data_IF_432630335092
#
_entry.id   IF_432630335092
#
_cell.length_a   1.000
_cell.length_b   1.000
_cell.length_c   1.000
_cell.angle_alpha   90.00
_cell.angle_beta   90.00
_cell.angle_gamma   90.00
#
_symmetry.space_group_name_H-M   'P 1'
#
loop_
_entity.id
_entity.type
_entity.pdbx_description
1 polymer ?
#
# COMPACT_ATOMS: atom_id res chain seq x y z
N UNK A 1 1.11 -9.34 -12.30
CA UNK A 1 1.36 -8.87 -10.57
C UNK A 1 2.89 -8.40 -10.72
N UNK A 2 2.79 -7.35 -9.80
CA UNK A 2 4.17 -6.80 -9.76
C UNK A 2 4.54 -6.97 -8.46
N UNK A 3 5.70 -6.94 -8.10
CA UNK A 3 6.51 -6.98 -6.61
C UNK A 3 8.10 -5.90 -6.52
N UNK A 4 7.56 -4.93 -5.18
CA UNK A 4 8.66 -3.86 -5.19
C UNK A 4 9.44 -3.94 -3.58
N UNK A 5 10.11 -3.14 -3.66
CA UNK A 5 10.92 -3.07 -2.18
C UNK A 5 10.92 -1.57 -2.01
N UNK A 6 10.46 -1.52 -1.43
CA UNK A 6 9.93 0.10 -0.54
C UNK A 6 9.88 -0.07 0.66
N UNK A 7 9.81 1.56 1.12
CA UNK A 7 9.80 1.70 2.51
C UNK A 7 8.64 2.33 2.99
N UNK A 8 7.96 1.85 4.21
CA UNK A 8 6.37 2.17 5.01
C UNK A 8 6.84 3.66 5.07
N UNK A 9 5.03 4.55 4.53
CA UNK A 9 5.29 6.05 4.92
C UNK A 9 4.03 6.00 5.30
N UNK A 10 2.92 4.89 5.72
CA UNK A 10 1.67 5.19 6.96
C UNK A 10 0.23 4.37 5.62
N UNK A 11 -0.79 4.63 6.60
CA UNK A 11 -1.36 4.58 5.70
C UNK A 11 -2.89 5.40 6.29
N UNK A 12 -3.58 5.97 5.16
CA UNK A 12 -4.90 6.93 5.07
C UNK A 12 -6.09 6.46 4.83
N UNK A 13 -6.99 7.18 5.86
CA UNK A 13 -8.10 6.34 5.39
C UNK A 13 -9.26 7.52 5.39
N UNK A 14 -9.96 6.97 4.13
CA UNK A 14 -10.85 8.23 3.37
C UNK A 14 -12.24 7.56 3.50
N UNK A 15 -12.79 8.45 4.25
CA UNK A 15 -14.49 8.20 4.25
C UNK A 15 -15.64 8.90 3.21
N UNK A 16 -16.02 7.88 2.56
CA UNK A 16 -16.79 8.44 1.44
C UNK A 16 -17.72 9.34 2.51
N UNK A 17 -18.72 10.13 1.38
CA UNK A 17 -20.28 10.83 1.77
C UNK A 17 -20.96 9.37 1.91
N UNK A 18 -21.10 8.33 1.04
CA UNK A 18 -21.67 7.26 1.83
C UNK A 18 -21.74 6.39 2.68
N UNK A 19 -20.66 7.23 3.55
CA UNK A 19 -20.54 6.43 4.72
C UNK A 19 -19.63 5.02 4.64
N UNK A 20 -18.76 5.04 3.23
CA UNK A 20 -17.99 3.76 3.07
C UNK A 20 -16.11 4.21 3.48
N UNK A 21 -15.67 3.66 4.26
CA UNK A 21 -14.41 3.80 4.32
C UNK A 21 -13.54 3.18 3.15
N UNK A 22 -12.79 3.87 2.90
CA UNK A 22 -11.19 2.79 1.95
C UNK A 22 -10.08 3.32 2.63
N UNK A 23 -9.32 2.42 2.55
CA UNK A 23 -7.49 2.40 3.12
C UNK A 23 -6.78 2.44 2.04
N UNK A 24 -5.89 3.89 1.97
CA UNK A 24 -4.99 3.65 1.22
C UNK A 24 -3.06 3.46 1.90
N UNK A 25 -2.52 2.42 1.44
CA UNK A 25 -1.27 2.25 1.79
C UNK A 25 -0.05 3.33 1.18
N UNK A 26 0.76 4.22 1.66
CA UNK A 26 1.59 4.94 1.37
C UNK A 26 3.15 4.01 1.61
N UNK A 27 3.98 4.22 0.56
CA UNK A 27 5.09 3.69 0.80
C UNK A 27 6.10 4.23 -0.12
N UNK A 28 7.42 4.65 0.11
CA UNK A 28 8.49 5.10 -0.90
C UNK A 28 8.92 4.41 -1.44
N UNK A 29 9.40 3.88 -2.58
CA UNK A 29 9.82 3.22 -3.73
C UNK A 29 11.64 3.25 -3.68
N UNK A 30 11.81 2.14 -3.35
CA UNK A 30 13.82 2.09 -2.61
C UNK A 30 14.51 2.45 -3.98
N UNK A 31 14.12 2.21 -4.75
CA UNK A 31 14.45 2.37 -5.97
C UNK A 31 14.81 4.04 -6.64
N UNK A 32 13.68 4.13 -6.69
CA UNK A 32 13.29 5.36 -7.21
C UNK A 32 13.44 6.91 -6.45
N UNK A 33 13.38 6.70 -5.17
CA UNK A 33 12.43 7.49 -3.91
C UNK A 33 11.41 7.73 -3.89
N UNK A 34 10.44 7.36 -5.05
CA UNK A 34 9.49 7.83 -5.35
C UNK A 34 8.08 7.84 -4.18
N UNK A 35 6.76 8.37 -4.08
CA UNK A 35 6.23 8.10 -3.07
C UNK A 35 4.99 7.24 -3.80
N UNK A 36 4.94 6.25 -3.22
CA UNK A 36 3.82 4.94 -3.94
C UNK A 36 2.71 4.84 -3.39
N UNK A 37 1.39 4.90 -3.80
CA UNK A 37 -0.11 4.68 -3.05
C UNK A 37 -1.11 3.70 -3.92
N UNK A 38 -1.01 2.38 -2.97
CA UNK A 38 -1.67 1.13 -3.13
C UNK A 38 -3.05 1.48 -1.94
N UNK A 39 -4.38 1.49 -3.31
CA UNK A 39 -5.68 0.46 -2.27
C UNK A 39 -5.08 -0.60 -1.60
N UNK A 40 -5.61 -0.52 -0.53
CA UNK A 40 -5.64 -1.85 0.53
C UNK A 40 -7.39 -2.54 0.26
N UNK A 41 -7.08 -3.62 -0.14
CA UNK A 41 -8.32 -4.49 -0.24
C UNK A 41 -8.55 -4.99 1.11
N UNK A 42 -10.27 -5.02 1.07
CA UNK A 42 -10.68 -5.03 2.01
C UNK A 42 -10.09 -6.79 3.23
N UNK A 43 -9.78 -7.68 2.21
CA UNK A 43 -9.38 -9.49 2.28
C UNK A 43 -7.69 -8.95 2.71
N UNK A 44 -7.13 -7.87 2.94
CA UNK A 44 -5.75 -7.51 3.22
C UNK A 44 -5.09 -7.21 4.36
N UNK A 45 -4.60 -7.62 5.17
CA UNK A 45 -3.95 -7.69 6.05
C UNK A 45 -2.71 -6.87 5.97
N UNK A 46 -2.21 -5.60 6.78
CA UNK A 46 -1.32 -4.69 6.70
C UNK A 46 -0.82 -5.15 7.66
N UNK A 47 0.57 -5.47 8.31
CA UNK A 47 1.45 -5.94 9.62
C UNK A 47 1.32 -4.74 10.08
N UNK A 48 0.97 -4.52 11.36
CA UNK A 48 2.40 -3.60 12.55
C UNK A 48 3.34 -2.70 11.80
N UNK A 49 3.73 -1.84 10.81
CA UNK A 49 5.29 -1.20 10.40
C UNK A 49 4.83 0.12 10.75
N UNK A 50 6.70 0.13 11.33
CA UNK A 50 7.11 1.64 11.43
C UNK A 50 7.34 2.40 10.41
N UNK A 51 7.23 3.86 10.43
CA UNK A 51 7.72 4.67 9.70
C UNK A 51 9.29 4.77 8.76
N UNK A 52 8.96 4.12 7.83
CA UNK A 52 10.50 4.02 6.81
C UNK A 52 10.79 2.34 7.35
N UNK A 53 10.22 1.41 7.81
CA UNK A 53 10.19 0.23 7.45
C UNK A 53 10.56 -0.41 6.36
N UNK A 54 11.33 -0.83 6.29
CA UNK A 54 11.99 -1.81 5.02
C UNK A 54 10.20 -3.30 4.88
N UNK A 55 10.07 -2.78 3.38
CA UNK A 55 8.68 -3.77 3.25
C UNK A 55 8.74 -4.24 1.72
N UNK A 56 8.33 -5.31 2.15
CA UNK A 56 7.82 -5.40 0.05
C UNK A 56 6.63 -5.72 0.23
N UNK A 57 6.32 -5.05 -1.51
CA UNK A 57 4.67 -4.79 -1.56
C UNK A 57 4.79 -5.91 -2.60
N UNK A 58 3.32 -6.24 -3.05
CA UNK A 58 2.73 -7.00 -4.25
C UNK A 58 1.89 -6.66 -4.53
N UNK A 59 1.80 -5.89 -5.69
CA UNK A 59 0.42 -5.18 -6.45
C UNK A 59 -0.04 -6.05 -7.64
N UNK A 60 -1.57 -5.72 -8.05
CA UNK A 60 -2.00 -5.84 -9.22
C UNK A 60 -2.69 -4.89 -10.28
N UNK A 61 -2.06 -4.85 -10.65
CA UNK A 61 -2.74 -3.65 -12.04
C UNK A 61 -3.90 -3.91 -12.66
N UNK A 62 -5.22 -3.43 -12.00
CA UNK A 62 -6.86 -4.06 -12.78
C UNK A 62 -7.51 -2.27 -12.98
N UNK A 63 -7.64 -2.57 -13.94
CA UNK A 63 -8.81 -1.08 -14.71
C UNK A 63 -7.76 0.43 -14.76
N UNK A 64 -6.64 0.67 -14.92
CA UNK A 64 -5.60 1.58 -14.36
C UNK A 64 -5.27 1.91 -12.91
N UNK A 65 -5.84 0.69 -11.97
CA UNK A 65 -5.84 0.81 -10.70
C UNK A 65 -4.81 -0.05 -9.70
N UNK A 66 -3.64 0.47 -9.68
CA UNK A 66 -2.64 -0.73 -8.44
C UNK A 66 -3.58 -0.89 -6.91
N UNK A 67 -4.39 -2.49 -6.93
CA UNK A 67 -4.26 -2.91 -5.68
C UNK A 67 -3.19 -3.39 -4.89
N UNK A 68 -3.36 -3.53 -3.67
CA UNK A 68 -2.35 -4.16 -2.81
C UNK A 68 -2.84 -5.60 -3.04
N UNK A 69 -1.74 -6.11 -2.98
CA UNK A 69 -2.24 -8.09 -2.59
C UNK A 69 -1.56 -8.29 -1.74
N UNK A 70 -0.51 -7.53 -1.08
CA UNK A 70 0.12 -8.40 -0.04
C UNK A 70 1.15 -6.93 0.30
N UNK A 71 1.94 -7.21 1.86
CA UNK A 71 2.89 -6.47 2.08
C UNK A 71 3.36 -7.50 3.39
N UNK A 72 4.69 -7.69 3.40
CA UNK A 72 5.55 -8.33 4.42
C UNK A 72 6.71 -7.11 4.64
N UNK A 73 7.21 -7.69 5.42
CA UNK A 73 8.14 -7.04 6.69
C UNK A 73 9.50 -7.71 6.01
N UNK A 74 10.54 -6.94 5.39
CA UNK A 74 11.95 -7.46 4.70
C UNK A 74 12.63 -7.66 6.06
#
# INVERSE_FOLDING_TARGET
MFEGLCKYSGINKILTKEGKAFEILKVVDSDTGDFCEFYIGNDIVVPPLKMFEDCKVKIKVQNRQARLVSIVRV
#
